data_IF_488765125916
#
_entry.id   IF_488765125916
#
_cell.length_a   1.000
_cell.length_b   1.000
_cell.length_c   1.000
_cell.angle_alpha   90.00
_cell.angle_beta   90.00
_cell.angle_gamma   90.00
#
_symmetry.space_group_name_H-M   'P 1'
#
loop_
_entity.id
_entity.type
_entity.pdbx_description
1 polymer ?
#
# COMPACT_ATOMS: atom_id res chain seq x y z
N UNK A 1 -23.47 15.23 7.76
CA UNK A 1 -23.52 15.65 9.38
C UNK A 1 -22.70 16.58 9.92
N UNK A 2 -23.16 16.69 11.06
CA UNK A 2 -22.57 18.04 11.82
C UNK A 2 -22.34 17.02 13.47
N UNK A 3 -21.65 16.70 13.95
CA UNK A 3 -21.24 16.35 15.43
C UNK A 3 -20.27 17.48 16.15
N UNK A 4 -20.65 17.90 17.38
CA UNK A 4 -20.34 19.07 18.00
C UNK A 4 -19.97 20.33 17.19
N UNK A 5 -20.55 20.71 16.65
CA UNK A 5 -20.32 21.81 15.60
C UNK A 5 -19.26 21.21 13.74
N UNK A 6 -18.56 20.12 13.44
CA UNK A 6 -17.91 19.86 12.96
C UNK A 6 -18.60 18.91 11.77
N UNK A 7 -17.97 19.49 11.12
CA UNK A 7 -18.68 18.51 9.67
C UNK A 7 -17.86 17.08 9.11
N UNK A 8 -19.24 16.10 9.74
CA UNK A 8 -18.27 14.85 8.95
C UNK A 8 -18.75 14.92 7.76
N UNK A 9 -17.78 14.31 6.61
CA UNK A 9 -18.00 14.36 5.40
C UNK A 9 -17.35 13.06 4.95
N UNK A 10 -16.57 12.29 5.69
CA UNK A 10 -16.09 10.80 5.22
C UNK A 10 -16.22 10.42 6.35
N UNK A 11 -16.55 8.85 6.38
CA UNK A 11 -16.99 7.87 7.15
C UNK A 11 -16.52 6.72 6.37
N UNK A 12 -16.10 5.25 7.42
CA UNK A 12 -15.68 4.34 7.31
C UNK A 12 -16.79 3.28 7.63
N UNK A 13 -17.92 2.92 6.70
CA UNK A 13 -18.75 1.60 7.20
C UNK A 13 -18.21 0.19 6.58
N UNK A 14 -18.92 -1.11 7.41
CA UNK A 14 -18.85 -2.68 6.99
C UNK A 14 -19.72 -2.81 7.89
N UNK A 15 -20.35 -4.45 7.67
CA UNK A 15 -21.13 -5.18 7.80
C UNK A 15 -20.34 -5.99 9.46
N UNK A 16 -21.23 -5.49 10.51
CA UNK A 16 -20.92 -6.48 11.69
C UNK A 16 -20.36 -7.71 11.62
N UNK A 17 -21.56 -8.49 10.66
CA UNK A 17 -21.95 -9.96 10.84
C UNK A 17 -21.37 -10.34 9.11
N UNK A 18 -21.12 -11.38 9.15
CA UNK A 18 -20.72 -12.40 7.94
C UNK A 18 -22.49 -12.71 7.76
N UNK A 19 -22.43 -12.29 6.46
CA UNK A 19 -24.31 -13.14 5.83
C UNK A 19 -24.53 -14.89 6.16
N UNK A 20 -23.26 -15.40 5.71
CA UNK A 20 -23.20 -16.70 5.92
C UNK A 20 -22.85 -17.27 7.18
N UNK A 21 -21.73 -16.81 7.63
CA UNK A 21 -21.21 -17.62 8.66
C UNK A 21 -21.68 -17.48 10.07
N UNK A 22 -22.63 -15.83 9.99
CA UNK A 22 -23.06 -15.24 11.38
C UNK A 22 -22.02 -14.81 12.24
N UNK A 23 -20.61 -15.11 11.99
CA UNK A 23 -19.93 -14.54 12.52
C UNK A 23 -19.62 -13.26 12.52
N UNK A 24 -19.09 -12.49 13.65
CA UNK A 24 -17.72 -11.62 13.17
C UNK A 24 -17.45 -11.37 12.24
N UNK A 25 -17.47 -10.02 11.40
CA UNK A 25 -16.50 -10.23 10.06
C UNK A 25 -15.26 -9.30 10.62
N UNK A 26 -13.68 -9.85 10.24
CA UNK A 26 -12.80 -9.49 10.12
C UNK A 26 -12.77 -7.98 10.11
N UNK A 27 -11.58 -7.29 10.96
CA UNK A 27 -11.17 -6.06 10.53
C UNK A 27 -10.82 -5.81 9.43
N UNK A 28 -10.40 -6.18 8.67
CA UNK A 28 -10.04 -6.02 7.35
C UNK A 28 -10.09 -5.43 6.39
N UNK A 29 -11.96 -5.59 5.99
CA UNK A 29 -12.51 -4.65 5.55
C UNK A 29 -12.61 -3.00 5.97
N UNK A 30 -12.67 -2.91 7.28
CA UNK A 30 -12.75 -2.10 7.92
C UNK A 30 -11.22 -1.27 8.04
N UNK A 31 -10.52 -1.64 8.07
CA UNK A 31 -9.06 -1.22 7.81
C UNK A 31 -8.74 -0.64 6.38
N UNK A 32 -9.23 -1.12 5.25
CA UNK A 32 -9.19 -1.04 3.98
C UNK A 32 -10.26 0.39 3.87
N UNK A 33 -11.45 -0.18 4.07
CA UNK A 33 -12.64 1.49 4.07
C UNK A 33 -12.02 3.04 4.70
N UNK A 34 -11.21 2.34 6.00
CA UNK A 34 -10.59 3.51 6.93
C UNK A 34 -9.57 4.42 6.45
N UNK A 35 -8.75 3.70 5.59
CA UNK A 35 -7.74 4.31 4.51
C UNK A 35 -8.02 4.71 3.60
N UNK A 36 -9.20 5.03 3.00
CA UNK A 36 -10.05 5.86 1.80
C UNK A 36 -10.62 7.03 3.04
N UNK A 37 -10.63 6.85 3.92
CA UNK A 37 -10.59 8.32 4.78
C UNK A 37 -9.97 9.43 5.08
N UNK A 38 -8.04 8.25 5.55
CA UNK A 38 -7.36 8.54 5.66
C UNK A 38 -6.98 9.53 4.40
N UNK A 39 -7.12 9.00 2.62
CA UNK A 39 -7.02 9.62 1.37
C UNK A 39 -5.88 8.90 0.79
N UNK A 40 -6.18 7.55 1.21
CA UNK A 40 -5.31 6.46 0.19
C UNK A 40 -6.41 6.14 -0.69
N UNK A 41 -5.80 5.97 -2.17
CA UNK A 41 -6.64 4.90 -3.03
C UNK A 41 -6.64 3.43 -3.27
N UNK A 42 -7.53 2.93 -4.07
CA UNK A 42 -7.23 1.49 -4.25
C UNK A 42 -6.25 1.18 -5.06
N UNK A 43 -5.16 0.35 -4.82
CA UNK A 43 -4.15 -0.56 -5.58
C UNK A 43 -4.58 -0.87 -5.96
N UNK A 44 -5.76 -1.98 -6.75
CA UNK A 44 -6.54 -2.88 -7.25
C UNK A 44 -7.05 -2.19 -8.32
N UNK A 45 -7.64 -3.21 -9.26
CA UNK A 45 -7.73 -2.40 -10.79
C UNK A 45 -9.26 -1.85 -10.36
N UNK A 46 -9.70 -0.81 -10.57
CA UNK A 46 -11.52 -0.17 -10.13
C UNK A 46 -12.43 -0.11 -10.97
N UNK A 47 -11.87 -0.15 -12.56
CA UNK A 47 -12.57 -0.31 -13.68
C UNK A 47 -12.88 -1.29 -14.64
N UNK A 48 -12.59 -3.03 -13.78
CA UNK A 48 -13.31 -4.15 -14.24
C UNK A 48 -11.42 -4.98 -15.42
N UNK A 49 -10.89 -4.27 -14.88
CA UNK A 49 -9.78 -4.53 -15.84
C UNK A 49 -9.29 -6.29 -14.45
N UNK A 50 -8.91 -6.96 -15.23
CA UNK A 50 -8.30 -8.43 -14.38
C UNK A 50 -7.10 -8.54 -14.57
N UNK A 51 -5.72 -7.84 -14.89
CA UNK A 51 -3.86 -8.15 -14.44
C UNK A 51 -3.86 -8.08 -13.16
N UNK A 52 -3.27 -8.63 -12.69
CA UNK A 52 -2.30 -8.60 -11.46
C UNK A 52 -2.02 -7.40 -11.11
N UNK A 53 -2.14 -6.93 -9.47
CA UNK A 53 -1.99 -6.24 -8.69
C UNK A 53 -1.17 -6.44 -7.55
N UNK A 54 -0.83 -6.04 -6.26
CA UNK A 54 -0.24 -5.97 -5.02
C UNK A 54 -0.98 -7.66 -4.60
N UNK A 55 -2.22 -7.76 -4.30
CA UNK A 55 -3.29 -8.85 -4.11
C UNK A 55 -2.90 -8.54 -2.32
N UNK A 56 -2.31 -9.73 -2.05
CA UNK A 56 -2.49 -9.82 -0.52
C UNK A 56 -1.49 -9.16 0.65
N UNK A 57 -0.40 -8.96 -0.32
CA UNK A 57 0.53 -8.07 -0.02
C UNK A 57 0.26 -6.81 0.48
N UNK A 58 -0.93 -5.84 -0.09
CA UNK A 58 -1.47 -4.44 0.41
C UNK A 58 -2.89 -4.50 0.94
N UNK A 59 -2.84 -3.91 1.74
CA UNK A 59 -4.36 -3.34 2.55
C UNK A 59 -5.13 -2.59 1.81
N UNK A 60 -4.65 -1.94 0.83
CA UNK A 60 -5.27 -1.24 -0.60
C UNK A 60 -5.93 -2.37 -1.50
N UNK A 61 -5.32 -3.38 -1.63
CA UNK A 61 -5.70 -4.83 -2.50
C UNK A 61 -6.29 -5.52 -1.88
N UNK A 62 -5.97 -6.84 -2.20
CA UNK A 62 -6.45 -7.70 -1.52
C UNK A 62 -6.53 -8.30 0.09
N UNK A 63 -5.46 -7.41 0.05
CA UNK A 63 -4.67 -7.47 2.09
C UNK A 63 -5.85 -8.07 2.82
N UNK A 64 -7.08 -7.25 3.12
CA UNK A 64 -7.62 -6.87 3.96
C UNK A 64 -8.14 -8.59 4.02
N UNK A 65 -8.53 -9.27 2.98
CA UNK A 65 -9.27 -10.61 3.17
C UNK A 65 -8.27 -11.53 4.20
N UNK A 66 -7.05 -11.18 4.23
CA UNK A 66 -5.99 -12.44 5.28
C UNK A 66 -6.32 -12.60 6.31
N UNK A 67 -6.21 -13.94 6.45
CA UNK A 67 -6.72 -14.57 7.85
C UNK A 67 -8.56 -14.61 7.80
N UNK A 68 -8.76 -14.86 6.87
CA UNK A 68 -10.27 -14.24 6.63
C UNK A 68 -10.92 -13.05 7.45
N UNK A 69 -10.07 -11.70 6.59
CA UNK A 69 -9.72 -10.64 7.41
C UNK A 69 -9.47 -9.77 8.85
N UNK A 70 -9.32 -11.08 9.33
CA UNK A 70 -8.74 -11.16 11.19
C UNK A 70 -7.70 -9.94 10.75
N UNK A 71 -6.46 -10.52 10.03
CA UNK A 71 -5.13 -9.93 10.27
C UNK A 71 -5.12 -9.16 8.83
N UNK A 72 -5.36 -8.08 8.10
CA UNK A 72 -5.36 -7.49 7.16
C UNK A 72 -3.41 -6.74 7.39
N UNK A 73 -2.50 -6.64 6.31
CA UNK A 73 -0.85 -6.72 6.23
C UNK A 73 -0.99 -4.94 6.56
N UNK A 74 0.08 -4.50 7.51
CA UNK A 74 0.73 -3.52 8.20
C UNK A 74 0.67 -2.44 6.57
N UNK A 75 0.61 -0.97 6.69
CA UNK A 75 0.63 -0.40 6.06
C UNK A 75 2.20 -0.65 5.19
N UNK A 76 2.43 -0.84 3.77
CA UNK A 76 3.55 -0.31 2.86
C UNK A 76 4.49 0.84 3.16
N UNK A 77 5.74 0.74 2.74
CA UNK A 77 6.46 1.85 3.23
C UNK A 77 6.08 2.72 2.22
N UNK A 78 5.41 2.89 1.03
CA UNK A 78 4.51 3.56 0.07
C UNK A 78 3.17 3.80 0.86
N UNK A 79 2.68 3.51 1.54
CA UNK A 79 1.66 4.37 2.03
C UNK A 79 2.03 4.59 3.44
N UNK A 80 3.10 4.71 3.99
CA UNK A 80 3.50 5.51 4.71
C UNK A 80 3.77 6.43 4.49
N UNK A 81 4.34 6.57 3.56
CA UNK A 81 5.66 8.12 2.91
C UNK A 81 4.86 8.43 1.86
N UNK A 82 3.48 8.50 1.87
CA UNK A 82 2.34 9.27 0.72
C UNK A 82 1.71 9.97 2.01
N UNK A 83 1.47 9.26 3.17
CA UNK A 83 0.65 9.76 4.47
C UNK A 83 1.63 10.82 5.23
N UNK A 84 2.96 11.24 5.11
CA UNK A 84 3.94 11.18 5.55
C UNK A 84 4.61 10.89 7.32
N UNK A 85 3.75 9.32 7.39
CA UNK A 85 4.69 8.80 8.67
C UNK A 85 5.71 8.19 8.56
N UNK A 86 6.42 7.99 7.20
CA UNK A 86 8.00 7.76 6.76
C UNK A 86 8.57 8.29 5.72
N UNK A 87 9.33 9.05 5.90
CA UNK A 87 10.59 9.64 5.61
C UNK A 87 11.44 8.03 5.30
N UNK A 88 12.08 7.92 3.75
CA UNK A 88 12.60 6.89 3.08
C UNK A 88 13.94 7.57 2.99
N UNK A 89 15.26 6.59 3.24
CA UNK A 89 16.19 7.18 2.92
C UNK A 89 16.73 7.16 1.65
N UNK A 90 17.06 8.16 0.82
CA UNK A 90 17.20 8.31 -0.70
C UNK A 90 18.38 7.47 -1.00
N UNK A 91 18.89 6.83 -2.01
CA UNK A 91 19.77 6.12 -2.17
C UNK A 91 20.08 6.65 -4.13
N UNK A 92 21.09 6.84 -4.13
CA UNK A 92 21.41 7.53 -5.76
C UNK A 92 22.57 7.06 -5.97
N UNK A 93 23.35 6.27 -5.30
CA UNK A 93 24.73 5.37 -5.40
C UNK A 93 24.63 3.81 -5.70
N UNK A 94 25.40 3.19 -5.81
CA UNK A 94 24.99 2.00 -5.05
C UNK A 94 25.84 1.66 -4.07
N UNK A 95 25.66 0.75 -3.06
CA UNK A 95 26.06 1.34 -1.62
C UNK A 95 25.55 -0.15 -0.84
N UNK A 96 26.01 -0.85 0.11
CA UNK A 96 26.10 -1.93 1.17
C UNK A 96 24.76 -1.68 2.14
N UNK A 97 23.53 -1.78 2.16
CA UNK A 97 22.78 -1.51 3.38
C UNK A 97 22.05 -2.12 3.91
N UNK A 98 21.98 -1.91 5.13
CA UNK A 98 21.07 -3.08 6.49
C UNK A 98 20.06 -2.30 6.13
N UNK A 99 18.71 -3.42 5.91
CA UNK A 99 17.90 -2.64 6.04
C UNK A 99 16.75 -3.20 6.70
N UNK A 100 16.55 -3.31 8.32
CA UNK A 100 15.49 -3.70 9.08
C UNK A 100 14.27 -3.75 8.69
N UNK A 101 13.78 -4.94 9.62
CA UNK A 101 12.17 -4.98 9.17
C UNK A 101 11.44 -3.71 9.49
N UNK A 102 10.45 -3.40 8.51
CA UNK A 102 9.14 -2.16 8.36
C UNK A 102 8.49 -2.06 9.73
N UNK A 103 7.53 -3.19 10.02
CA UNK A 103 6.65 -3.15 11.57
C UNK A 103 7.62 -2.19 12.39
N UNK A 104 9.02 -2.74 13.09
CA UNK A 104 9.87 -2.34 13.85
C UNK A 104 10.53 -1.20 13.50
N UNK A 105 10.94 -1.02 12.56
CA UNK A 105 11.95 0.29 12.30
C UNK A 105 11.42 1.40 11.54
N UNK A 106 9.98 1.31 10.88
CA UNK A 106 9.73 2.15 10.19
C UNK A 106 10.72 2.79 9.07
N UNK A 107 11.59 1.90 8.41
CA UNK A 107 12.89 2.13 7.64
C UNK A 107 12.41 1.83 6.59
N UNK A 108 12.89 2.85 4.96
CA UNK A 108 12.32 2.08 3.94
C UNK A 108 13.50 2.77 3.09
N UNK A 109 14.09 2.33 2.24
CA UNK A 109 15.09 3.11 0.88
C UNK A 109 14.48 3.50 -0.60
N UNK A 110 14.18 5.11 -0.90
CA UNK A 110 13.78 5.16 -1.78
C UNK A 110 15.01 5.02 -3.02
N UNK A 111 15.03 4.57 -4.14
CA UNK A 111 15.71 4.49 -5.00
C UNK A 111 15.40 5.44 -6.35
N UNK A 112 16.03 6.45 -6.53
CA UNK A 112 15.75 7.85 -7.64
C UNK A 112 16.78 7.90 -9.14
N UNK A 113 16.42 8.26 -9.59
CA UNK A 113 17.27 8.64 -11.05
C UNK A 113 18.14 10.44 -10.90
N UNK A 114 18.28 10.37 -9.05
CA UNK A 114 18.23 12.08 -9.31
C UNK A 114 18.30 12.29 -8.01
N UNK A 115 19.33 12.74 -7.02
CA UNK A 115 20.14 13.08 -5.54
C UNK A 115 18.76 14.48 -5.59
N UNK A 116 17.94 14.90 -6.16
CA UNK A 116 17.08 16.00 -6.20
C UNK A 116 15.75 15.79 -5.74
N UNK A 117 15.97 14.23 -5.33
CA UNK A 117 13.93 13.71 -4.80
C UNK A 117 13.67 14.67 -3.57
N UNK A 118 12.45 15.18 -3.54
CA UNK A 118 11.90 15.92 -2.65
C UNK A 118 11.55 15.12 -1.24
N UNK A 119 11.37 14.03 -1.10
CA UNK A 119 10.91 13.01 -0.34
C UNK A 119 9.46 13.46 0.49
N UNK A 120 8.58 13.82 -0.36
CA UNK A 120 7.03 14.23 -0.15
C UNK A 120 6.09 13.52 -0.65
N UNK A 121 6.01 12.27 -0.14
CA UNK A 121 4.93 11.18 -0.65
C UNK A 121 3.75 11.53 -1.76
N UNK A 122 3.48 12.68 -1.28
CA UNK A 122 1.73 12.69 -1.88
C UNK A 122 1.96 14.11 -2.97
N UNK A 123 3.14 14.49 -3.14
CA UNK A 123 3.60 15.21 -4.40
C UNK A 123 4.96 14.94 -4.56
N UNK A 124 5.36 13.86 -4.76
CA UNK A 124 6.96 12.85 -5.28
C UNK A 124 7.51 13.83 -6.19
N UNK A 125 8.77 14.43 -6.44
CA UNK A 125 9.72 14.58 -7.29
C UNK A 125 10.47 14.39 -7.50
N UNK A 126 11.41 13.52 -8.24
CA UNK A 126 10.57 13.60 -9.49
C UNK A 126 9.16 12.17 -9.30
N UNK A 127 8.46 11.97 -10.14
CA UNK A 127 7.40 11.22 -10.09
C UNK A 127 7.51 9.88 -10.40
N UNK A 128 8.53 8.98 -10.57
CA UNK A 128 9.12 7.76 -10.71
C UNK A 128 10.16 7.74 -9.44
N UNK A 129 10.19 6.24 -9.16
CA UNK A 129 11.22 6.33 -7.94
C UNK A 129 10.70 4.64 -7.77
N UNK A 130 11.58 3.97 -6.74
CA UNK A 130 11.21 2.79 -6.62
C UNK A 130 11.62 2.94 -4.70
N UNK A 131 10.95 2.09 -3.91
CA UNK A 131 10.60 2.00 -2.89
C UNK A 131 11.23 0.49 -2.37
N UNK A 132 12.42 0.62 -1.74
CA UNK A 132 12.53 -1.32 -1.28
C UNK A 132 12.63 -1.03 0.14
N UNK A 133 11.59 -2.53 1.18
CA UNK A 133 11.35 -2.41 2.48
C UNK A 133 11.74 -3.68 2.72
N UNK A 134 11.71 -3.75 3.89
CA UNK A 134 12.14 -5.21 4.47
C UNK A 134 10.96 -5.92 5.22
N UNK A 135 10.15 -7.07 4.41
CA UNK A 135 8.77 -7.83 4.88
C UNK A 135 8.72 -8.30 5.88
N UNK A 136 8.74 -9.29 6.94
CA UNK A 136 8.67 -10.25 7.57
C UNK A 136 7.33 -10.54 8.43
N UNK A 137 7.35 -12.20 8.32
CA UNK A 137 5.50 -12.54 8.73
C UNK A 137 5.57 -12.46 9.83
N UNK A 138 5.85 -11.20 10.66
CA UNK A 138 5.54 -10.92 12.53
C UNK A 138 4.27 -9.96 12.26
N UNK A 139 3.81 -9.84 13.44
CA UNK A 139 2.42 -9.33 13.66
C UNK A 139 1.66 -9.14 12.70
N UNK A 140 1.34 -7.69 12.00
CA UNK A 140 0.18 -7.79 11.00
C UNK A 140 0.62 -8.40 9.67
N UNK A 141 1.86 -8.37 9.23
CA UNK A 141 2.46 -9.10 8.29
C UNK A 141 2.46 -10.77 8.28
N UNK A 142 2.17 -11.45 9.78
CA UNK A 142 2.16 -12.85 9.46
C UNK A 142 1.45 -13.91 9.05
N UNK A 143 0.40 -13.01 7.64
CA UNK A 143 -0.71 -13.76 6.88
C UNK A 143 0.11 -13.55 5.08
N UNK A 144 1.39 -12.97 5.24
CA UNK A 144 1.51 -12.27 4.34
C UNK A 144 2.17 -13.41 2.83
N UNK A 145 1.79 -13.19 1.64
CA UNK A 145 1.96 -14.77 0.94
C UNK A 145 3.57 -14.72 1.08
N UNK A 146 4.55 -14.10 1.32
CA UNK A 146 5.95 -14.67 1.84
C UNK A 146 6.66 -13.59 2.67
N UNK A 147 7.66 -13.25 2.61
CA UNK A 147 8.91 -12.41 3.45
C UNK A 147 10.09 -12.02 2.78
N UNK A 148 10.65 -10.81 3.16
CA UNK A 148 11.82 -10.79 2.44
C UNK A 148 11.83 -9.06 2.36
N UNK A 149 13.08 -8.43 1.23
CA UNK A 149 12.57 -7.75 0.17
C UNK A 149 11.98 -7.57 -0.29
N UNK A 150 11.05 -6.31 -0.50
CA UNK A 150 10.08 -6.02 -1.38
C UNK A 150 10.32 -4.59 -1.84
N UNK A 151 10.46 -4.77 -3.55
CA UNK A 151 10.78 -3.38 -4.00
C UNK A 151 9.00 -2.95 -4.80
N UNK A 152 8.90 -1.38 -4.90
CA UNK A 152 7.57 -1.72 -5.57
C UNK A 152 8.44 -0.56 -6.46
N UNK A 153 8.07 -0.29 -7.61
CA UNK A 153 7.95 1.09 -8.48
C UNK A 153 6.79 1.82 -8.29
N UNK A 154 7.19 3.12 -8.13
CA UNK A 154 5.94 4.16 -7.80
C UNK A 154 5.92 5.19 -9.26
N UNK A 155 5.17 5.23 -10.03
CA UNK A 155 4.43 6.20 -10.73
C UNK A 155 3.52 7.22 -10.70
N UNK A 156 3.72 8.00 -10.01
CA UNK A 156 2.69 8.90 -9.19
C UNK A 156 2.11 9.46 -10.41
N UNK A 157 0.45 9.84 -10.39
CA UNK A 157 -0.30 10.76 -11.27
C UNK A 157 -1.30 11.03 -10.44
N UNK A 158 -0.76 12.10 -9.72
CA UNK A 158 -2.40 13.19 -9.42
C UNK A 158 -3.57 12.95 -9.45
N UNK A 159 -3.87 13.15 -10.75
CA UNK A 159 -4.93 12.05 -11.22
C UNK A 159 -5.72 11.44 -11.00
N UNK A 160 -4.72 10.35 -11.14
CA UNK A 160 -4.70 8.78 -11.30
C UNK A 160 -5.34 8.28 -9.36
N UNK A 161 -4.73 9.06 -8.91
CA UNK A 161 -4.77 9.03 -7.08
C UNK A 161 -6.41 9.73 -6.79
N UNK A 162 -6.69 10.81 -7.43
CA UNK A 162 -7.40 11.59 -6.89
C UNK A 162 -8.94 10.48 -7.10
N UNK A 163 -8.85 10.43 -8.88
CA UNK A 163 -10.00 9.64 -9.55
C UNK A 163 -9.94 7.76 -8.95
N UNK A 164 -9.31 7.91 -8.55
CA UNK A 164 -9.16 6.16 -7.47
C UNK A 164 -8.85 5.10 -8.73
N UNK A 165 -8.11 5.62 -9.63
CA UNK A 165 -7.17 4.51 -10.71
C UNK A 165 -6.68 4.02 -11.32
N UNK A 166 -5.34 3.83 -9.80
CA UNK A 166 -4.29 4.26 -9.79
C UNK A 166 -3.37 2.92 -10.76
N UNK A 167 -3.96 2.05 -10.71
CA UNK A 167 -3.06 0.35 -10.77
C UNK A 167 -4.44 -0.10 -12.26
N UNK A 168 -5.13 0.91 -12.78
CA UNK A 168 -6.46 0.61 -13.82
C UNK A 168 -5.49 0.26 -15.12
N UNK A 169 -4.13 0.59 -15.11
CA UNK A 169 -3.81 0.06 -16.94
C UNK A 169 -2.29 -1.02 -16.51
N UNK A 170 -2.12 -2.09 -16.92
CA UNK A 170 -1.49 -3.38 -16.54
C UNK A 170 0.10 -2.81 -17.56
N UNK A 171 0.25 -1.80 -18.31
CA UNK A 171 1.43 -1.00 -19.15
C UNK A 171 1.91 0.08 -18.05
N UNK A 172 1.44 0.55 -17.15
CA UNK A 172 1.74 1.68 -16.58
C UNK A 172 0.72 1.52 -15.04
N UNK A 173 1.36 0.48 -14.84
CA UNK A 173 0.40 0.87 -12.57
C UNK A 173 1.48 1.98 -12.32
N UNK A 174 0.00 2.44 -11.27
CA UNK A 174 0.84 3.94 -10.28
C UNK A 174 2.09 3.17 -9.13
N UNK A 175 1.47 2.04 -8.72
CA UNK A 175 2.13 1.40 -7.76
C UNK A 175 2.39 -0.35 -8.14
N UNK A 176 3.74 -0.63 -8.76
CA UNK A 176 3.57 -2.17 -9.19
C UNK A 176 4.95 -2.64 -7.97
N UNK A 177 4.25 -3.75 -7.51
CA UNK A 177 5.45 -4.99 -7.16
C UNK A 177 6.29 -5.59 -8.08
N UNK A 178 7.50 -5.26 -8.11
CA UNK A 178 8.78 -6.13 -9.19
C UNK A 178 8.98 -7.19 -8.57
N UNK A 179 8.62 -8.15 -9.37
CA UNK A 179 8.85 -9.30 -8.85
C UNK A 179 10.14 -10.32 -9.28
N UNK A 180 10.92 -10.87 -8.34
CA UNK A 180 12.41 -11.10 -8.48
C UNK A 180 12.75 -12.11 -9.57
N UNK A 181 12.01 -12.75 -10.10
CA UNK A 181 11.42 -14.14 -11.14
C UNK A 181 11.38 -13.29 -12.35
N UNK A 182 10.70 -11.80 -12.32
CA UNK A 182 10.12 -11.73 -13.85
C UNK A 182 9.07 -11.66 -14.01
N UNK A 183 8.26 -12.28 -13.00
CA UNK A 183 6.68 -13.30 -13.39
C UNK A 183 6.04 -12.82 -12.30
N UNK A 184 5.05 -12.49 -13.15
CA UNK A 184 3.60 -12.06 -12.36
C UNK A 184 3.03 -12.49 -11.30
N UNK A 185 3.03 -12.49 -9.80
CA UNK A 185 2.62 -13.52 -8.76
C UNK A 185 1.50 -14.52 -9.87
N UNK A 186 1.06 -15.68 -9.35
CA UNK A 186 0.27 -16.44 -9.31
C UNK A 186 -0.53 -16.06 -8.47
N UNK A 187 -1.72 -15.34 -8.37
CA UNK A 187 -2.60 -15.40 -7.31
C UNK A 187 -2.91 -16.87 -6.52
#
# INVERSE_FOLDING_TARGET
>A
CKVDGKCVDLYACGNEMDYYTKHHTGIGTFCHEFSHVLGLPDLYTTKGQTHKTLGSWDILDYGPYNNDMNTPPAYSAYERFMMGWLTPRLIVEAEDVELEELQESNSALLISSTDQHNLIGNDPKPTTFYLLENRQQVGWDEYLPGHGLMLTKIVYNQRSWSENIVNNSSNRMGVDLIEADGKTPSS
#
